data_IF_743948131515
#
_entry.id   IF_743948131515
#
_cell.length_a   1.000
_cell.length_b   1.000
_cell.length_c   1.000
_cell.angle_alpha   90.00
_cell.angle_beta   90.00
_cell.angle_gamma   90.00
#
_symmetry.space_group_name_H-M   'P 1'
#
loop_
_entity.id
_entity.type
_entity.pdbx_description
1 polymer ?
#
# COMPACT_ATOMS: atom_id res chain seq x y z
N UNK A 1 -19.41 -32.68 9.76
CA UNK A 1 -19.96 -31.57 8.94
C UNK A 1 -18.86 -30.45 9.21
N UNK A 2 -17.63 -30.08 8.58
CA UNK A 2 -16.79 -28.98 8.50
C UNK A 2 -16.67 -27.70 8.00
N UNK A 3 -17.50 -26.84 8.00
CA UNK A 3 -17.85 -25.94 7.41
C UNK A 3 -16.02 -25.35 7.56
N UNK A 4 -15.26 -25.20 6.26
CA UNK A 4 -13.76 -24.47 6.56
C UNK A 4 -14.37 -23.30 6.13
N UNK A 5 -13.89 -21.87 6.86
CA UNK A 5 -14.39 -20.79 6.02
C UNK A 5 -13.47 -20.52 5.10
N UNK A 6 -13.25 -20.36 3.97
CA UNK A 6 -12.61 -19.98 2.84
C UNK A 6 -11.79 -18.48 2.65
N UNK A 7 -11.66 -17.70 3.68
CA UNK A 7 -11.74 -16.51 3.79
C UNK A 7 -10.47 -15.96 4.15
N UNK A 8 -9.80 -16.41 3.64
CA UNK A 8 -7.99 -15.97 4.01
C UNK A 8 -7.37 -16.03 2.84
N UNK A 9 -7.81 -15.41 1.76
CA UNK A 9 -6.20 -15.41 0.40
C UNK A 9 -6.58 -14.20 -0.33
N UNK A 10 -7.20 -13.27 0.17
CA UNK A 10 -7.32 -11.86 -0.48
C UNK A 10 -6.44 -10.89 0.10
N UNK A 11 -5.58 -11.13 0.91
CA UNK A 11 -4.82 -9.94 1.66
C UNK A 11 -3.38 -9.91 1.84
N UNK A 12 -2.71 -9.81 0.69
CA UNK A 12 -1.34 -10.14 0.41
C UNK A 12 -0.94 -8.40 -0.21
N UNK A 13 -1.32 -7.57 0.09
CA UNK A 13 -1.08 -5.98 -0.84
C UNK A 13 -1.12 -4.80 -0.37
N UNK A 14 -0.34 -4.15 0.49
CA UNK A 14 0.04 -3.14 0.58
C UNK A 14 1.21 -3.26 1.78
N UNK A 15 2.22 -4.39 1.71
CA UNK A 15 3.23 -4.50 2.57
C UNK A 15 4.71 -3.78 2.26
N UNK A 16 4.38 -2.67 2.37
CA UNK A 16 5.51 -1.62 2.55
C UNK A 16 5.88 -1.62 3.85
N UNK A 17 5.55 -2.73 4.74
CA UNK A 17 6.22 -2.20 5.70
C UNK A 17 5.79 -4.27 6.63
N UNK A 18 5.51 -4.95 6.61
CA UNK A 18 5.68 -6.05 7.53
C UNK A 18 6.56 -7.06 7.35
N UNK A 19 7.44 -7.35 8.25
CA UNK A 19 7.64 -8.52 8.80
C UNK A 19 9.07 -8.01 9.90
N UNK A 20 9.26 -7.95 11.15
CA UNK A 20 10.24 -8.80 12.17
C UNK A 20 9.24 -9.03 13.49
N UNK A 21 8.38 -10.63 13.72
CA UNK A 21 8.57 -10.60 15.02
C UNK A 21 8.00 -11.85 15.31
N UNK A 22 8.87 -13.11 15.66
CA UNK A 22 8.33 -14.42 16.44
C UNK A 22 8.65 -15.66 15.96
N UNK A 23 9.59 -16.53 16.51
CA UNK A 23 9.59 -17.27 17.06
C UNK A 23 10.88 -18.11 17.50
N UNK A 24 11.18 -18.34 18.61
CA UNK A 24 12.34 -19.09 19.49
C UNK A 24 11.37 -20.38 19.74
N UNK A 25 11.33 -21.37 18.46
CA UNK A 25 11.68 -22.72 19.02
C UNK A 25 12.17 -23.72 17.88
N UNK A 26 12.86 -24.47 19.41
CA UNK A 26 13.95 -25.49 19.37
C UNK A 26 13.98 -26.64 18.01
N UNK A 27 15.70 -26.48 17.54
CA UNK A 27 16.36 -27.45 16.89
C UNK A 27 15.61 -28.80 16.95
N UNK A 28 15.75 -28.99 15.44
CA UNK A 28 15.73 -30.06 14.63
C UNK A 28 16.65 -29.91 13.29
N UNK A 29 17.50 -31.27 12.78
CA UNK A 29 18.44 -30.44 11.83
C UNK A 29 17.97 -30.97 10.51
N UNK A 30 17.48 -30.09 9.44
CA UNK A 30 16.76 -30.84 8.73
C UNK A 30 17.51 -29.56 7.00
N UNK A 31 17.99 -30.06 5.84
CA UNK A 31 18.81 -29.76 5.28
C UNK A 31 18.55 -27.88 5.06
N UNK A 32 18.84 -26.83 5.15
CA UNK A 32 19.21 -25.82 4.55
C UNK A 32 19.21 -25.71 3.24
N UNK A 33 18.22 -26.07 2.19
CA UNK A 33 18.11 -25.58 0.77
C UNK A 33 17.56 -24.34 0.95
N UNK A 34 18.46 -23.27 0.80
CA UNK A 34 17.97 -22.15 -0.20
C UNK A 34 16.51 -21.77 0.77
N UNK A 35 16.97 -20.66 1.84
CA UNK A 35 15.92 -19.75 2.22
C UNK A 35 16.43 -18.52 0.77
N UNK A 36 15.59 -18.36 -0.14
CA UNK A 36 15.51 -17.45 -0.73
C UNK A 36 14.47 -15.87 0.23
N UNK A 37 15.98 -15.43 0.88
CA UNK A 37 15.49 -14.01 1.84
C UNK A 37 14.51 -13.17 0.12
N UNK A 38 13.34 -13.10 0.19
CA UNK A 38 12.78 -12.40 -0.46
C UNK A 38 13.43 -11.13 0.23
N UNK A 39 13.98 -10.37 -0.95
CA UNK A 39 14.54 -9.13 -0.37
C UNK A 39 13.40 -8.12 -1.70
N UNK A 40 12.41 -7.94 -0.61
CA UNK A 40 11.17 -6.96 -1.72
C UNK A 40 12.01 -5.68 -2.09
N UNK A 41 12.61 -5.65 -3.06
CA UNK A 41 13.44 -4.85 -3.61
C UNK A 41 12.12 -3.94 -4.57
N UNK A 42 12.40 -2.30 -3.90
CA UNK A 42 11.76 -1.25 -4.18
C UNK A 42 12.33 -0.65 -5.28
N UNK A 43 11.76 -0.52 -6.45
CA UNK A 43 12.27 0.37 -7.50
C UNK A 43 11.68 2.07 -7.87
N UNK A 44 12.47 2.42 -7.73
CA UNK A 44 11.48 4.27 -7.80
C UNK A 44 12.43 4.49 -9.30
N UNK A 45 11.61 5.40 -9.73
CA UNK A 45 11.89 6.53 -10.90
C UNK A 45 11.41 7.66 -10.84
N UNK A 46 12.32 8.48 -11.00
CA UNK A 46 11.79 10.23 -11.19
C UNK A 46 12.51 10.93 -11.39
N UNK A 47 11.61 12.10 -12.14
CA UNK A 47 12.54 13.01 -12.56
C UNK A 47 13.79 13.53 -11.97
N UNK A 48 13.55 13.94 -10.85
CA UNK A 48 13.98 14.26 -9.76
C UNK A 48 13.84 13.57 -8.06
N UNK A 49 15.10 13.46 -7.84
CA UNK A 49 15.02 12.54 -6.45
C UNK A 49 15.87 14.01 -5.19
N UNK A 50 15.05 14.59 -4.13
CA UNK A 50 15.45 15.34 -3.00
C UNK A 50 15.64 14.58 -1.68
N UNK A 51 16.30 13.97 -0.87
CA UNK A 51 16.37 14.04 0.49
C UNK A 51 16.99 14.94 1.59
N UNK A 52 16.00 15.33 2.51
CA UNK A 52 16.53 16.21 3.78
C UNK A 52 16.76 15.22 5.16
N UNK A 53 17.80 14.69 5.05
CA UNK A 53 18.57 14.14 6.13
C UNK A 53 17.85 14.53 7.40
N UNK A 54 17.90 15.70 7.85
CA UNK A 54 17.71 16.25 9.03
C UNK A 54 16.20 16.37 9.20
N UNK A 55 15.72 16.42 8.34
CA UNK A 55 14.30 16.56 8.45
C UNK A 55 13.04 14.80 8.19
N UNK A 56 14.34 13.79 8.15
CA UNK A 56 13.84 12.58 7.82
C UNK A 56 12.66 12.29 6.80
N UNK A 57 12.90 13.37 5.66
CA UNK A 57 11.95 12.92 4.49
C UNK A 57 12.65 12.71 2.75
N UNK A 58 12.04 12.69 2.11
CA UNK A 58 12.24 12.36 0.69
C UNK A 58 11.53 12.90 -0.70
N UNK A 59 11.47 13.96 -1.11
CA UNK A 59 10.37 13.80 -2.48
C UNK A 59 10.99 13.65 -3.59
N UNK A 60 10.15 13.00 -4.28
CA UNK A 60 9.74 12.50 -5.75
C UNK A 60 9.62 13.47 -6.78
N UNK A 61 10.00 13.76 -7.52
CA UNK A 61 9.40 14.83 -8.42
C UNK A 61 9.23 14.40 -9.80
N UNK A 62 8.08 14.81 -10.79
CA UNK A 62 8.14 14.22 -12.32
C UNK A 62 8.42 12.78 -12.93
N UNK A 63 7.20 12.09 -13.08
CA UNK A 63 7.00 11.42 -13.56
C UNK A 63 7.77 10.15 -12.74
N UNK A 64 7.38 10.08 -11.33
CA UNK A 64 7.77 9.37 -10.15
C UNK A 64 6.68 7.96 -10.45
N UNK A 65 7.40 6.88 -10.49
CA UNK A 65 7.13 5.83 -10.07
C UNK A 65 7.90 4.78 -8.95
N UNK A 66 6.92 4.31 -8.64
CA UNK A 66 7.77 3.43 -7.41
C UNK A 66 6.56 1.97 -7.56
N UNK A 67 7.88 0.73 -7.57
CA UNK A 67 7.05 -0.15 -7.87
C UNK A 67 7.86 -1.27 -6.73
N UNK A 68 7.31 -2.13 -6.02
CA UNK A 68 7.15 -3.64 -5.29
C UNK A 68 6.64 -4.82 -5.37
N UNK A 69 7.37 -5.76 -5.82
CA UNK A 69 6.42 -6.83 -6.30
C UNK A 69 5.55 -6.77 -7.39
N UNK A 70 4.14 -6.66 -6.96
CA UNK A 70 2.94 -6.76 -8.12
C UNK A 70 2.37 -5.25 -7.61
N UNK A 71 3.00 -4.21 -6.46
CA UNK A 71 2.58 -2.95 -6.25
C UNK A 71 3.30 -2.43 -7.41
N UNK A 72 2.42 -0.92 -7.99
CA UNK A 72 2.95 0.02 -8.69
C UNK A 72 2.26 1.09 -8.15
N UNK A 73 2.61 2.45 -8.16
CA UNK A 73 2.26 3.78 -7.58
C UNK A 73 3.02 4.82 -8.80
N UNK A 74 2.33 5.11 -9.23
CA UNK A 74 2.28 6.44 -10.21
C UNK A 74 1.83 8.16 -9.67
N UNK A 75 2.62 8.87 -9.59
CA UNK A 75 2.22 10.06 -9.61
C UNK A 75 2.83 11.24 -10.07
N UNK A 76 2.62 12.37 -10.25
CA UNK A 76 3.70 14.08 -10.72
C UNK A 76 4.86 14.35 -9.89
N UNK A 77 3.59 13.73 -8.06
CA UNK A 77 4.95 14.35 -7.26
C UNK A 77 4.64 12.98 -6.05
N UNK A 78 5.71 13.18 -5.23
CA UNK A 78 5.64 11.86 -3.97
C UNK A 78 6.66 12.33 -2.68
N UNK A 79 6.15 12.51 -1.52
CA UNK A 79 6.66 12.97 -0.71
C UNK A 79 6.66 11.67 0.59
N UNK A 80 7.65 11.50 0.87
CA UNK A 80 7.86 9.87 1.62
C UNK A 80 8.54 10.34 3.42
N UNK A 81 8.14 10.23 4.16
CA UNK A 81 8.55 10.63 5.74
C UNK A 81 9.03 9.40 6.30
N UNK A 82 10.11 9.18 7.18
CA UNK A 82 10.46 7.98 7.91
C UNK A 82 11.20 8.35 8.86
N UNK A 83 11.38 7.26 9.88
CA UNK A 83 11.86 7.53 11.33
C UNK A 83 13.16 7.00 11.18
N UNK A 84 14.07 7.44 11.76
CA UNK A 84 14.92 6.43 12.52
C UNK A 84 14.49 5.44 13.21
N UNK A 85 15.33 4.02 12.64
CA UNK A 85 15.32 3.16 13.26
C UNK A 85 16.01 3.26 14.91
N UNK A 86 15.58 2.93 15.83
CA UNK A 86 16.60 2.29 17.02
C UNK A 86 17.08 1.22 17.73
N UNK A 87 16.53 0.66 16.01
CA UNK A 87 17.12 -0.90 16.48
C UNK A 87 18.94 -0.98 16.19
N UNK A 88 19.57 -1.32 17.00
CA UNK A 88 20.91 -1.72 17.19
C UNK A 88 21.20 -2.87 16.95
N UNK A 89 20.09 -3.19 15.32
CA UNK A 89 20.87 -4.38 14.90
C UNK A 89 20.73 -3.98 13.47
N UNK A 90 22.02 -4.70 12.74
CA UNK A 90 22.67 -4.51 12.01
C UNK A 90 22.12 -4.36 10.18
N UNK A 91 20.78 -3.84 9.93
CA UNK A 91 20.48 -3.86 8.72
C UNK A 91 19.55 -2.40 8.82
N UNK A 92 19.66 -1.48 8.84
CA UNK A 92 18.52 0.11 8.50
C UNK A 92 18.26 -0.65 7.09
N UNK A 93 17.04 -0.89 7.07
CA UNK A 93 16.01 -0.90 6.12
C UNK A 93 15.51 0.32 5.77
N UNK A 94 15.40 1.15 5.00
CA UNK A 94 14.84 2.15 4.58
C UNK A 94 13.37 1.79 4.46
N UNK A 95 12.67 0.81 4.20
CA UNK A 95 11.69 0.10 4.26
C UNK A 95 10.88 0.05 6.07
N UNK A 96 11.30 -0.20 6.85
CA UNK A 96 10.98 0.16 8.29
C UNK A 96 10.68 1.16 8.79
N UNK A 97 11.48 2.38 8.15
CA UNK A 97 11.32 3.40 8.73
C UNK A 97 10.22 4.04 7.81
N UNK A 98 9.82 4.16 6.95
CA UNK A 98 8.42 4.74 6.51
C UNK A 98 7.87 4.80 7.19
N UNK A 99 7.34 6.02 8.18
CA UNK A 99 5.85 6.51 8.66
C UNK A 99 4.75 7.27 7.95
N UNK A 100 5.23 7.95 6.85
CA UNK A 100 4.18 8.09 5.82
C UNK A 100 4.53 8.69 4.37
N UNK A 101 3.57 8.48 3.53
CA UNK A 101 3.74 8.36 2.13
C UNK A 101 2.92 9.20 1.22
N UNK A 102 2.79 10.23 0.58
CA UNK A 102 1.67 11.31 0.00
C UNK A 102 2.28 11.23 -1.32
N UNK A 103 1.57 11.03 -2.19
CA UNK A 103 1.39 11.17 -3.64
C UNK A 103 0.11 12.09 -3.98
N UNK A 104 0.54 13.08 -4.93
CA UNK A 104 0.18 13.86 -6.28
C UNK A 104 0.45 14.29 -7.03
N UNK A 105 -1.17 14.30 -7.94
CA UNK A 105 -1.29 14.66 -9.26
C UNK A 105 -1.14 13.24 -10.29
N UNK A 106 -2.14 13.07 -10.73
CA UNK A 106 -2.46 11.98 -11.29
C UNK A 106 -1.94 10.59 -10.67
N UNK A 107 -2.40 10.39 -9.34
CA UNK A 107 -1.92 9.06 -8.82
C UNK A 107 -3.02 8.11 -9.37
N UNK A 108 -2.00 6.90 -9.50
CA UNK A 108 -2.66 5.62 -9.67
C UNK A 108 -1.93 4.36 -8.62
N UNK A 109 -2.63 3.92 -8.40
CA UNK A 109 -2.14 2.43 -7.60
C UNK A 109 -2.83 1.39 -8.20
N UNK A 110 -1.56 0.16 -8.24
CA UNK A 110 -1.87 -0.50 -8.81
C UNK A 110 -1.47 -1.62 -8.05
N UNK A 111 -2.48 -2.63 -7.47
CA UNK A 111 -2.25 -4.02 -6.96
C UNK A 111 -3.22 -5.09 -6.84
N UNK A 112 -1.85 -5.77 -7.54
CA UNK A 112 -2.62 -7.14 -7.81
C UNK A 112 -3.96 -6.91 -8.88
N UNK A 113 -5.23 -7.36 -8.70
CA UNK A 113 -6.04 -6.76 -9.53
C UNK A 113 -6.96 -5.45 -8.96
N UNK A 114 -6.67 -4.86 -8.10
CA UNK A 114 -7.03 -3.70 -7.85
C UNK A 114 -6.60 -2.58 -8.55
N UNK A 115 -6.92 -1.43 -8.94
CA UNK A 115 -6.50 -0.05 -9.63
C UNK A 115 -7.45 1.17 -8.67
N UNK A 116 -6.57 2.05 -7.69
CA UNK A 116 -7.26 3.10 -7.28
C UNK A 116 -6.47 4.62 -8.55
N UNK A 117 -7.27 5.26 -8.96
CA UNK A 117 -6.68 6.28 -9.35
C UNK A 117 -7.65 7.37 -8.80
N UNK A 118 -6.71 8.69 -8.30
CA UNK A 118 -6.91 9.44 -7.48
C UNK A 118 -6.26 10.66 -7.80
N UNK A 119 -6.25 11.99 -7.39
CA UNK A 119 -5.55 13.32 -7.32
C UNK A 119 -4.50 13.57 -6.39
N UNK A 120 -4.68 12.68 -4.90
CA UNK A 120 -3.96 12.20 -4.04
C UNK A 120 -4.30 11.26 -3.23
N UNK A 121 -2.98 10.40 -2.61
CA UNK A 121 -2.90 9.46 -2.31
C UNK A 121 -2.06 9.86 -0.82
N UNK A 122 -2.42 9.41 0.22
CA UNK A 122 -2.11 9.45 1.87
C UNK A 122 -1.85 8.17 2.18
N UNK A 123 -1.01 7.76 2.06
CA UNK A 123 -0.66 6.40 3.30
C UNK A 123 0.04 6.61 4.74
N UNK A 124 -0.76 5.82 6.10
CA UNK A 124 0.09 6.44 7.13
C UNK A 124 0.31 5.02 7.93
N UNK A 125 1.45 4.64 7.98
CA UNK A 125 1.91 2.98 8.45
C UNK A 125 1.47 2.58 9.69
N UNK A 126 1.23 3.81 11.01
CA UNK A 126 0.94 3.27 11.82
C UNK A 126 -0.54 2.59 12.41
N UNK A 127 -1.40 3.45 11.56
CA UNK A 127 -2.74 3.22 11.57
C UNK A 127 -2.85 2.40 10.36
N UNK A 128 -2.21 2.03 9.75
CA UNK A 128 -2.64 1.30 8.34
C UNK A 128 -3.56 1.87 7.19
N UNK A 129 -3.53 3.01 7.39
CA UNK A 129 -4.35 3.76 6.54
C UNK A 129 -4.13 4.02 4.88
N UNK A 130 -4.95 3.83 4.08
CA UNK A 130 -4.75 4.59 2.78
C UNK A 130 -6.14 5.69 2.71
N UNK A 131 -5.73 6.76 2.57
CA UNK A 131 -7.08 7.90 2.06
C UNK A 131 -6.63 8.36 0.63
N UNK A 132 -7.95 8.34 -0.23
CA UNK A 132 -7.40 8.46 -1.57
C UNK A 132 -8.33 9.87 -1.69
N UNK A 133 -8.22 11.11 -1.97
CA UNK A 133 -9.08 12.30 -2.00
C UNK A 133 -8.74 12.72 -3.52
N UNK A 134 -9.86 13.54 -3.98
CA UNK A 134 -10.10 13.58 -5.37
C UNK A 134 -11.23 13.85 -5.99
N UNK A 135 -11.69 14.86 -6.93
CA UNK A 135 -12.85 14.96 -7.02
C UNK A 135 -13.66 13.46 -7.88
N UNK A 136 -12.89 12.96 -8.50
CA UNK A 136 -13.82 11.63 -8.80
C UNK A 136 -12.51 10.14 -8.52
N UNK A 137 -12.19 10.16 -7.11
CA UNK A 137 -11.58 9.15 -6.66
C UNK A 137 -12.24 7.52 -7.21
N UNK A 138 -11.44 6.68 -7.32
CA UNK A 138 -12.37 5.48 -7.68
C UNK A 138 -11.43 4.58 -7.75
N UNK A 139 -11.82 3.66 -7.20
CA UNK A 139 -11.09 2.26 -7.18
C UNK A 139 -12.13 1.45 -7.97
N UNK A 140 -11.39 0.18 -8.41
CA UNK A 140 -11.85 -0.71 -9.64
C UNK A 140 -11.02 -2.48 -9.21
N UNK A 141 -11.66 -3.01 -8.91
CA UNK A 141 -11.45 -4.72 -9.62
C UNK A 141 -12.09 -5.62 -10.16
N UNK A 142 -11.64 -5.81 -11.46
CA UNK A 142 -12.36 -6.19 -12.18
C UNK A 142 -13.13 -5.43 -13.04
N UNK A 143 -14.73 -6.41 -13.05
CA UNK A 143 -15.87 -5.07 -13.51
C UNK A 143 -16.11 -4.45 -12.11
N UNK A 144 -15.90 -4.58 -10.99
CA UNK A 144 -16.28 -3.89 -10.24
C UNK A 144 -15.30 -2.71 -10.13
N UNK A 145 -16.63 -1.30 -9.50
CA UNK A 145 -15.88 -0.25 -9.26
C UNK A 145 -16.63 0.49 -8.09
N UNK A 146 -16.01 1.46 -7.54
CA UNK A 146 -16.91 2.67 -6.71
C UNK A 146 -15.98 3.64 -6.69
N UNK A 147 -17.09 5.16 -6.50
CA UNK A 147 -16.16 6.40 -7.07
C UNK A 147 -16.84 7.11 -5.81
N UNK A 148 -15.69 8.14 -5.39
CA UNK A 148 -16.10 8.80 -4.10
C UNK A 148 -15.22 10.31 -4.27
N UNK A 149 -15.21 11.25 -3.79
CA UNK A 149 -14.64 12.92 -3.59
C UNK A 149 -13.55 12.31 -2.48
N UNK A 150 -13.91 11.37 -1.62
CA UNK A 150 -12.44 10.61 -0.91
C UNK A 150 -12.94 8.80 -0.16
N UNK A 151 -11.88 8.22 -0.27
CA UNK A 151 -12.15 6.86 0.07
C UNK A 151 -10.99 6.36 1.08
N UNK A 152 -11.60 5.85 2.02
CA UNK A 152 -10.50 5.80 3.36
C UNK A 152 -10.71 4.26 3.43
N UNK A 153 -9.35 3.54 3.27
CA UNK A 153 -9.20 2.02 3.56
C UNK A 153 -8.47 1.94 4.97
N UNK A 154 -8.30 1.26 5.72
CA UNK A 154 -8.33 0.84 7.19
C UNK A 154 -8.33 -0.74 7.08
N UNK A 155 -6.59 -0.64 7.03
CA UNK A 155 -6.26 -2.33 6.32
C UNK A 155 -6.70 -3.04 7.30
N UNK A 156 -5.80 -2.37 8.97
CA UNK A 156 -5.99 -3.40 10.24
C UNK A 156 -7.79 -3.81 10.56
N UNK A 157 -8.67 -3.24 10.27
CA UNK A 157 -9.85 -3.38 10.42
C UNK A 157 -10.69 -4.15 9.05
N UNK A 158 -10.28 -4.16 8.37
CA UNK A 158 -10.33 -4.70 6.91
C UNK A 158 -11.52 -3.86 6.57
N UNK A 159 -11.84 -2.22 6.85
CA UNK A 159 -12.93 -1.51 6.57
C UNK A 159 -12.99 -0.51 5.46
N UNK A 160 -13.61 -0.09 4.57
CA UNK A 160 -13.66 0.73 3.74
C UNK A 160 -14.77 1.69 3.86
N UNK A 161 -14.61 3.05 3.83
CA UNK A 161 -15.26 4.11 3.91
C UNK A 161 -15.46 5.31 2.27
N UNK A 162 -16.43 5.33 1.99
CA UNK A 162 -16.74 5.80 0.51
C UNK A 162 -17.47 7.35 0.76
N UNK A 163 -16.92 8.73 1.07
CA UNK A 163 -17.79 9.34 0.57
C UNK A 163 -17.89 10.17 -0.27
N UNK A 164 -18.93 10.94 -0.77
CA UNK A 164 -19.67 11.87 -1.67
C UNK A 164 -18.83 13.11 -1.56
N UNK A 165 -19.15 13.74 -2.33
CA UNK A 165 -19.38 15.54 -2.59
C UNK A 165 -20.46 16.07 -1.80
N UNK A 166 -20.84 17.93 -2.03
CA UNK A 166 -21.74 18.62 -2.03
C UNK A 166 -22.79 18.25 -3.67
N UNK A 167 -21.86 18.37 -4.38
CA UNK A 167 -21.86 17.66 -5.80
C UNK A 167 -22.18 16.59 -6.15
N UNK A 168 -21.73 15.64 -5.59
CA UNK A 168 -21.37 14.27 -6.25
C UNK A 168 -21.58 13.31 -5.14
N UNK A 169 -22.71 12.56 -5.27
CA UNK A 169 -23.12 11.38 -4.46
C UNK A 169 -21.75 9.78 -5.00
N UNK A 170 -21.71 9.37 -3.98
CA UNK A 170 -21.11 8.08 -4.03
C UNK A 170 -21.68 6.85 -5.03
N UNK A 171 -21.11 6.52 -6.45
CA UNK A 171 -21.37 5.42 -7.33
C UNK A 171 -20.47 4.80 -7.19
N UNK A 172 -21.20 3.07 -7.11
CA UNK A 172 -20.72 1.92 -7.12
C UNK A 172 -21.44 1.09 -8.18
N UNK A 173 -20.27 0.21 -8.75
CA UNK A 173 -21.09 -0.91 -9.97
C UNK A 173 -20.90 -2.31 -9.27
N UNK A 174 -21.36 -3.10 -8.82
CA UNK A 174 -21.09 -4.09 -7.87
C UNK A 174 -22.02 -5.29 -9.02
N UNK A 175 -21.16 -6.67 -9.39
CA UNK A 175 -21.58 -7.81 -10.14
C UNK A 175 -22.13 -8.70 -9.02
N UNK A 176 -23.38 -8.85 -8.91
CA UNK A 176 -23.62 -10.33 -7.95
C UNK A 176 -23.33 -11.60 -8.28
N UNK A 177 -22.01 -11.82 -8.58
CA UNK A 177 -21.69 -12.97 -8.30
C UNK A 177 -21.06 -14.12 -7.51
N UNK A 178 -20.12 -14.51 -8.44
CA UNK A 178 -18.86 -15.34 -7.51
C UNK A 178 -17.34 -14.90 -7.16
N UNK A 179 -17.75 -13.61 -7.27
CA UNK A 179 -16.46 -12.50 -7.07
C UNK A 179 -16.57 -12.25 -6.12
N UNK A 180 -15.54 -12.33 -5.29
CA UNK A 180 -15.04 -11.13 -4.15
C UNK A 180 -14.95 -9.62 -4.80
N UNK A 181 -15.55 -8.87 -4.10
CA UNK A 181 -16.15 -7.47 -3.92
C UNK A 181 -15.06 -6.52 -4.22
N UNK A 182 -13.51 -6.55 -3.05
CA UNK A 182 -12.49 -5.78 -3.30
C UNK A 182 -11.22 -6.84 -3.17
#
# INVERSE_FOLDING_TARGET
MHYRPIALRIFIFVSLAMIVGLTNFVMEAVNISDAQTDNEEIHIKADKIMADLDEHEMELLGNVRVTQQKTSVTADKMKVYYQESNSQKTEKSIQGAISKVIAKGNVTIEMDKMVAVTDEATYIKDSEMLTLTGANSKLSSGPNWITGSKIIFFRAQNKLIVEGSAQDQVKALIYAGKTELF
#
